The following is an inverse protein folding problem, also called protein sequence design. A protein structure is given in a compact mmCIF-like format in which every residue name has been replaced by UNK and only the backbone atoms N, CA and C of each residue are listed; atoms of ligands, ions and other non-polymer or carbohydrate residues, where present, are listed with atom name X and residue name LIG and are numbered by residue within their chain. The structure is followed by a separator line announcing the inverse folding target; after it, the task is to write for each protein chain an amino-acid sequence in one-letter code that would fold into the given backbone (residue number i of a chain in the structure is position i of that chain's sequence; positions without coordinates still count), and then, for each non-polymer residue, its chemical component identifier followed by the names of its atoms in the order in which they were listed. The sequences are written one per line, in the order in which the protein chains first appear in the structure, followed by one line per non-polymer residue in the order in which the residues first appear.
data_IF_858009823392
#
_entry.id   IF_858009823392
#
_cell.length_a   1.000
_cell.length_b   1.000
_cell.length_c   1.000
_cell.angle_alpha   90.00
_cell.angle_beta   90.00
_cell.angle_gamma   90.00
#
_symmetry.space_group_name_H-M   'P 1'
#
loop_
_entity.id
_entity.type
_entity.pdbx_description
1 polymer ?
#
# COMPACT_ATOMS: atom_id res chain seq x y z
N UNK A 1 11.00 33.45 -37.90
CA UNK A 1 11.48 32.03 -38.18
C UNK A 1 10.00 31.22 -36.57
N UNK A 2 9.36 30.67 -36.92
CA UNK A 2 8.29 30.41 -36.21
C UNK A 2 7.99 28.90 -36.41
N UNK A 3 8.32 27.66 -36.21
CA UNK A 3 7.65 26.18 -36.65
C UNK A 3 7.01 26.10 -35.40
N UNK A 4 5.46 25.95 -35.88
CA UNK A 4 4.38 25.48 -35.56
C UNK A 4 4.38 23.94 -36.14
N UNK A 5 4.15 23.02 -34.98
CA UNK A 5 3.75 21.76 -35.99
C UNK A 5 2.50 21.42 -35.08
N UNK A 6 1.70 21.23 -35.11
CA UNK A 6 0.26 20.34 -33.99
C UNK A 6 0.38 19.19 -35.12
N UNK A 7 0.56 18.05 -34.61
CA UNK A 7 0.36 16.56 -35.54
C UNK A 7 -0.88 16.08 -34.63
N UNK A 8 -2.68 16.32 -34.70
CA UNK A 8 -3.60 15.69 -34.20
C UNK A 8 -3.44 14.37 -35.23
N UNK A 9 -3.29 13.08 -34.51
CA UNK A 9 -3.96 11.44 -35.23
C UNK A 9 -5.52 11.23 -34.77
N UNK A 10 -6.32 11.36 -35.78
CA UNK A 10 -7.78 11.23 -35.87
C UNK A 10 -7.63 10.05 -36.47
N UNK A 11 -8.47 9.17 -35.55
CA UNK A 11 -9.07 7.61 -35.67
C UNK A 11 -10.16 7.42 -36.68
N UNK A 12 -10.01 6.92 -37.96
CA UNK A 12 -11.01 6.59 -38.20
C UNK A 12 -11.52 5.60 -38.91
N UNK A 13 -12.35 4.52 -39.27
CA UNK A 13 -12.71 3.68 -39.53
C UNK A 13 -13.17 3.32 -41.25
N UNK A 14 -13.36 1.98 -41.98
CA UNK A 14 -13.46 1.47 -42.38
C UNK A 14 -13.10 0.64 -43.56
N UNK A 15 -13.76 -1.26 -43.51
CA UNK A 15 -14.50 -1.96 -43.84
C UNK A 15 -14.56 -2.08 -45.38
N UNK A 16 -14.44 -3.71 -45.68
CA UNK A 16 -14.92 -4.08 -46.83
C UNK A 16 -13.82 -5.07 -48.00
N UNK A 17 -13.82 -6.02 -48.47
CA UNK A 17 -14.05 -7.09 -49.20
C UNK A 17 -14.25 -6.98 -50.40
N UNK A 18 -14.22 -8.03 -51.12
CA UNK A 18 -14.60 -8.64 -52.60
C UNK A 18 -13.75 -9.83 -53.33
N UNK A 19 -13.39 -10.66 -53.53
CA UNK A 19 -13.92 -11.63 -55.03
C UNK A 19 -12.59 -11.95 -55.44
N UNK A 20 -12.73 -12.92 -56.27
CA UNK A 20 -13.46 -13.88 -56.23
C UNK A 20 -12.77 -15.23 -57.23
N UNK A 21 -13.34 -16.35 -57.40
CA UNK A 21 -12.83 -17.76 -58.08
C UNK A 21 -12.43 -17.64 -59.36
N UNK A 22 -11.41 -17.99 -59.98
CA UNK A 22 -12.17 -19.25 -61.51
C UNK A 22 -10.57 -19.54 -62.12
N UNK A 23 -10.46 -21.34 -62.56
CA UNK A 23 -10.32 -21.94 -63.19
C UNK A 23 -9.00 -21.38 -63.69
N UNK A 24 -8.32 -22.40 -63.94
CA UNK A 24 -7.60 -23.38 -65.47
C UNK A 24 -6.36 -24.11 -65.40
N UNK A 25 -6.05 -25.36 -65.39
CA UNK A 25 -5.94 -26.33 -66.01
C UNK A 25 -4.58 -26.54 -66.55
N UNK A 26 -3.19 -27.35 -66.23
CA UNK A 26 -2.88 -27.63 -67.51
C UNK A 26 -2.55 -29.60 -67.36
N UNK A 27 -2.29 -29.51 -68.56
CA UNK A 27 -2.96 -31.43 -68.90
C UNK A 27 -2.08 -32.58 -68.51
N UNK A 28 -2.37 -33.05 -68.22
CA UNK A 28 -1.85 -34.76 -68.41
C UNK A 28 -1.27 -35.22 -70.17
N UNK A 29 -0.11 -35.79 -69.95
CA UNK A 29 0.24 -36.65 -71.26
C UNK A 29 0.89 -37.60 -70.59
N UNK A 30 0.87 -39.09 -71.63
CA UNK A 30 1.16 -40.33 -70.92
C UNK A 30 1.68 -41.15 -71.87
N UNK A 31 2.35 -42.12 -71.35
CA UNK A 31 2.91 -43.34 -72.13
C UNK A 31 4.56 -43.23 -72.30
N UNK A 32 5.30 -44.05 -72.89
CA UNK A 32 5.23 -45.59 -72.10
C UNK A 32 6.77 -45.82 -72.72
N UNK A 33 7.37 -46.75 -72.36
CA UNK A 33 7.86 -48.30 -72.98
C UNK A 33 9.58 -48.53 -72.07
N UNK A 34 9.97 -49.22 -72.36
CA UNK A 34 10.47 -50.21 -71.40
C UNK A 34 11.85 -50.28 -71.80
N UNK A 35 13.11 -50.64 -70.84
CA UNK A 35 13.75 -51.69 -70.52
C UNK A 35 15.65 -51.33 -71.33
N UNK A 36 16.08 -51.15 -70.51
CA UNK A 36 17.78 -51.67 -71.11
C UNK A 36 18.67 -52.10 -69.90
N UNK A 37 19.04 -53.07 -69.20
CA UNK A 37 19.96 -53.44 -68.05
C UNK A 37 21.46 -53.48 -68.91
N UNK A 38 22.02 -52.63 -68.17
CA UNK A 38 23.49 -52.43 -68.20
C UNK A 38 23.83 -51.26 -68.87
N UNK A 39 24.47 -50.24 -68.12
CA UNK A 39 25.72 -49.56 -68.22
C UNK A 39 25.81 -48.59 -66.99
N UNK A 40 25.79 -48.75 -65.60
CA UNK A 40 26.00 -47.99 -64.40
C UNK A 40 26.70 -49.05 -63.68
N UNK A 41 28.02 -49.83 -63.77
CA UNK A 41 29.18 -49.90 -63.25
C UNK A 41 30.05 -48.70 -62.84
N UNK A 42 30.29 -48.20 -62.00
CA UNK A 42 30.97 -47.10 -61.78
C UNK A 42 29.59 -45.66 -61.47
N UNK A 43 29.06 -45.57 -60.32
CA UNK A 43 29.08 -44.60 -59.06
C UNK A 43 27.82 -45.07 -57.94
N UNK A 44 28.57 -46.16 -57.25
CA UNK A 44 28.19 -46.30 -56.09
C UNK A 44 28.60 -45.68 -54.68
N UNK A 45 29.58 -44.72 -54.91
CA UNK A 45 30.22 -44.12 -53.33
C UNK A 45 28.83 -43.05 -53.21
N UNK A 46 28.61 -42.61 -52.24
CA UNK A 46 27.71 -41.99 -50.68
C UNK A 46 26.43 -41.62 -51.42
N UNK A 47 25.41 -42.42 -51.30
CA UNK A 47 24.22 -41.70 -50.32
C UNK A 47 24.02 -42.63 -49.81
N UNK A 48 24.31 -42.17 -48.02
CA UNK A 48 24.11 -42.53 -46.69
C UNK A 48 22.74 -41.68 -46.80
N UNK A 49 21.44 -42.47 -46.92
CA UNK A 49 20.11 -42.27 -46.46
C UNK A 49 20.48 -42.58 -45.00
N UNK A 50 20.62 -41.57 -43.87
CA UNK A 50 20.09 -41.65 -42.76
C UNK A 50 18.83 -41.45 -42.17
N UNK A 51 17.91 -42.72 -42.04
CA UNK A 51 16.88 -42.56 -41.28
C UNK A 51 17.00 -42.13 -40.24
N UNK A 52 16.02 -40.90 -40.12
CA UNK A 52 15.77 -39.97 -38.77
C UNK A 52 14.70 -40.40 -37.91
N UNK A 53 14.67 -41.91 -38.17
CA UNK A 53 14.07 -42.43 -37.29
C UNK A 53 14.65 -43.50 -36.38
N UNK A 54 15.04 -43.06 -35.18
CA UNK A 54 15.65 -43.38 -34.19
C UNK A 54 14.83 -43.56 -33.15
N UNK A 55 14.04 -43.67 -33.25
CA UNK A 55 13.20 -43.76 -31.59
C UNK A 55 13.92 -44.26 -30.61
N UNK A 56 14.81 -43.84 -30.28
CA UNK A 56 15.65 -44.61 -28.97
C UNK A 56 14.58 -45.12 -27.74
N UNK A 57 14.28 -46.65 -27.43
CA UNK A 57 13.83 -46.82 -26.17
C UNK A 57 14.82 -46.26 -25.14
N UNK A 58 14.78 -44.76 -24.74
CA UNK A 58 15.52 -44.44 -23.60
C UNK A 58 15.11 -45.15 -22.00
N UNK A 59 15.78 -45.84 -21.46
CA UNK A 59 15.84 -46.33 -20.11
C UNK A 59 14.91 -45.20 -18.91
N UNK A 60 14.04 -45.66 -18.95
CA UNK A 60 12.96 -44.57 -17.71
C UNK A 60 13.91 -44.11 -16.46
N UNK A 61 15.00 -44.84 -16.17
CA UNK A 61 16.03 -44.85 -15.59
C UNK A 61 16.94 -43.30 -15.86
N UNK A 62 17.48 -43.22 -17.28
CA UNK A 62 18.16 -42.12 -17.57
C UNK A 62 17.67 -41.04 -18.04
N UNK A 63 15.82 -41.17 -18.37
CA UNK A 63 15.26 -39.61 -18.41
C UNK A 63 15.37 -38.87 -16.81
N UNK A 64 14.97 -39.82 -15.50
CA UNK A 64 14.68 -39.77 -14.82
C UNK A 64 15.93 -38.87 -13.85
N UNK A 65 17.37 -39.49 -14.28
CA UNK A 65 18.38 -39.18 -13.58
C UNK A 65 18.83 -37.77 -14.09
N UNK A 66 18.49 -37.24 -15.11
CA UNK A 66 18.69 -35.84 -15.72
C UNK A 66 17.25 -34.58 -15.12
N UNK A 67 16.22 -35.57 -14.92
CA UNK A 67 15.08 -34.71 -14.75
C UNK A 67 14.64 -34.26 -12.83
N UNK A 68 15.45 -35.17 -12.50
CA UNK A 68 15.24 -35.32 -10.94
C UNK A 68 16.45 -33.07 -10.14
N UNK A 69 17.56 -33.67 -10.85
CA UNK A 69 18.46 -32.74 -10.77
C UNK A 69 18.13 -31.57 -10.72
N UNK A 70 17.20 -31.14 -12.27
CA UNK A 70 16.59 -29.95 -12.99
C UNK A 70 15.67 -29.35 -11.78
N UNK A 71 14.71 -30.51 -11.01
CA UNK A 71 13.74 -30.64 -10.53
C UNK A 71 14.02 -30.05 -9.08
N UNK A 72 14.85 -30.93 -8.41
CA UNK A 72 15.95 -29.84 -6.77
C UNK A 72 16.12 -28.63 -7.10
N UNK A 73 17.17 -28.12 -8.15
CA UNK A 73 17.84 -26.89 -8.78
C UNK A 73 16.68 -26.04 -8.56
N UNK A 74 15.56 -25.97 -9.66
CA UNK A 74 14.28 -25.12 -9.24
C UNK A 74 13.59 -25.41 -8.19
N UNK A 75 12.83 -26.29 -6.73
CA UNK A 75 12.68 -26.07 -5.79
C UNK A 75 13.48 -25.41 -5.00
N UNK A 76 14.80 -25.66 -5.05
CA UNK A 76 15.82 -24.24 -4.09
C UNK A 76 15.82 -23.67 -4.56
N UNK A 77 15.71 -23.04 -5.97
CA UNK A 77 15.46 -21.68 -6.51
C UNK A 77 14.50 -20.96 -5.82
N UNK A 78 13.00 -21.41 -5.99
CA UNK A 78 11.94 -21.04 -5.67
C UNK A 78 12.00 -20.81 -4.33
N UNK A 79 12.47 -21.44 -3.08
CA UNK A 79 12.55 -20.95 -2.08
C UNK A 79 13.97 -20.18 -1.49
N UNK A 80 14.15 -19.99 -1.95
CA UNK A 80 16.01 -18.93 -2.29
C UNK A 80 15.31 -17.75 -2.67
N UNK A 81 14.41 -17.63 -3.55
CA UNK A 81 13.66 -16.54 -3.64
C UNK A 81 12.12 -16.28 -2.47
N UNK A 82 11.43 -17.21 -2.43
CA UNK A 82 10.90 -17.09 -1.12
C UNK A 82 11.26 -16.34 -0.22
N UNK A 83 12.35 -17.10 0.83
CA UNK A 83 13.51 -16.40 1.80
C UNK A 83 13.66 -14.98 1.38
N UNK A 84 14.46 -14.41 0.02
CA UNK A 84 14.77 -13.57 0.14
C UNK A 84 13.41 -12.39 0.02
N UNK A 85 12.66 -12.93 -0.85
CA UNK A 85 11.46 -11.87 -0.68
C UNK A 85 10.92 -11.69 0.66
N UNK A 86 11.05 -12.41 1.53
CA UNK A 86 10.84 -12.69 2.99
C UNK A 86 11.03 -11.20 4.05
N UNK A 87 12.45 -11.31 3.87
CA UNK A 87 13.46 -10.65 4.36
C UNK A 87 13.64 -9.20 4.03
N UNK A 88 13.14 -9.31 2.26
CA UNK A 88 13.33 -7.66 1.50
C UNK A 88 12.02 -7.11 2.37
N UNK A 89 10.79 -7.84 2.52
CA UNK A 89 9.29 -7.62 3.11
C UNK A 89 9.55 -6.64 4.69
N UNK A 90 9.99 -7.57 5.41
CA UNK A 90 10.24 -7.18 7.01
C UNK A 90 11.28 -5.82 6.87
N UNK A 91 12.22 -5.77 6.18
CA UNK A 91 13.08 -3.95 5.81
C UNK A 91 12.38 -3.19 5.33
N UNK A 92 11.02 -3.18 4.36
CA UNK A 92 10.84 -2.44 3.65
C UNK A 92 9.43 -1.84 4.61
N UNK A 93 9.08 -3.11 5.31
CA UNK A 93 7.75 -2.28 6.02
C UNK A 93 8.29 -1.50 7.42
N UNK A 94 9.34 -1.54 8.16
CA UNK A 94 10.11 -1.08 8.71
C UNK A 94 10.46 0.68 8.38
N UNK A 95 10.83 0.93 7.08
CA UNK A 95 10.88 1.76 6.46
C UNK A 95 9.53 2.46 6.56
N UNK A 96 9.01 1.86 5.90
CA UNK A 96 7.49 2.62 4.74
C UNK A 96 7.05 2.97 6.92
N UNK A 97 7.00 2.27 7.60
CA UNK A 97 6.29 2.95 9.16
C UNK A 97 7.05 4.12 9.51
N UNK A 98 8.72 4.37 9.48
CA UNK A 98 9.01 5.46 9.80
C UNK A 98 8.69 6.50 9.10
N UNK A 99 8.75 6.15 7.58
CA UNK A 99 8.48 7.65 6.74
C UNK A 99 6.67 7.79 6.51
N UNK A 100 5.76 6.76 7.05
CA UNK A 100 4.82 7.21 7.70
C UNK A 100 4.56 7.97 8.62
N UNK A 101 5.10 7.63 10.11
CA UNK A 101 5.58 8.28 10.99
C UNK A 101 5.40 9.83 10.85
N UNK A 102 6.62 9.83 9.91
CA UNK A 102 7.08 11.37 9.65
C UNK A 102 6.65 12.26 8.94
N UNK A 103 6.16 11.68 8.48
CA UNK A 103 5.18 12.53 7.11
C UNK A 103 3.71 12.49 7.57
N UNK A 104 3.18 12.03 8.83
CA UNK A 104 1.83 12.98 10.00
C UNK A 104 2.91 13.51 10.73
N UNK A 105 4.15 13.65 11.29
CA UNK A 105 4.30 14.41 12.53
C UNK A 105 5.27 15.71 12.45
N UNK A 106 6.10 15.72 10.96
CA UNK A 106 7.00 16.35 10.52
C UNK A 106 6.20 17.63 9.93
N UNK A 107 5.30 17.81 9.32
CA UNK A 107 4.33 18.26 8.66
C UNK A 107 4.97 19.05 7.81
N UNK A 108 4.66 19.00 6.47
CA UNK A 108 5.41 19.79 5.11
C UNK A 108 6.77 19.61 5.03
N UNK A 109 7.40 18.78 3.71
CA UNK A 109 8.75 18.33 3.53
C UNK A 109 9.10 19.28 3.68
N UNK A 110 10.82 18.98 3.35
CA UNK A 110 12.31 20.09 3.46
C UNK A 110 11.84 20.99 2.64
N UNK A 111 11.55 21.17 1.66
CA UNK A 111 11.04 21.87 0.53
C UNK A 111 9.79 22.42 0.11
N UNK A 112 9.67 23.95 0.53
CA UNK A 112 8.85 24.68 0.87
C UNK A 112 6.93 24.17 -0.54
N UNK A 113 7.13 23.36 -1.56
CA UNK A 113 5.77 22.88 -2.39
C UNK A 113 6.01 21.40 -2.64
N UNK A 114 7.21 20.29 -2.14
CA UNK A 114 6.83 18.88 -2.30
C UNK A 114 5.95 18.32 -0.95
N UNK A 115 4.71 17.79 -1.41
CA UNK A 115 4.26 17.08 -0.76
C UNK A 115 4.64 15.66 0.09
N UNK A 116 6.21 15.23 -0.33
CA UNK A 116 6.49 14.23 -0.25
C UNK A 116 7.46 13.76 0.52
N UNK A 117 7.96 13.04 1.82
CA UNK A 117 8.54 12.59 2.56
C UNK A 117 9.51 11.36 2.04
N UNK A 118 10.58 11.73 1.67
CA UNK A 118 11.62 10.42 1.04
C UNK A 118 12.34 10.15 1.86
N UNK A 119 12.49 8.93 2.60
CA UNK A 119 13.54 8.01 2.78
C UNK A 119 14.52 7.54 2.50
N UNK A 120 15.89 7.48 2.75
CA UNK A 120 16.77 6.74 2.39
C UNK A 120 17.43 5.73 3.23
N UNK A 121 17.72 4.22 3.15
CA UNK A 121 18.38 3.49 3.86
C UNK A 121 19.46 2.80 3.18
N UNK A 122 20.18 2.63 4.00
CA UNK A 122 21.47 1.70 3.38
C UNK A 122 21.78 0.74 3.84
N UNK A 123 21.48 -0.54 3.69
CA UNK A 123 21.65 -1.79 4.28
C UNK A 123 22.83 -2.42 3.46
N UNK A 124 23.60 -3.59 4.28
CA UNK A 124 24.45 -4.73 3.70
C UNK A 124 23.64 -5.83 3.81
N UNK A 125 22.75 -6.29 2.40
CA UNK A 125 22.36 -7.48 2.43
C UNK A 125 23.35 -8.48 2.65
N UNK A 126 23.46 -9.67 3.89
CA UNK A 126 23.88 -10.53 3.58
C UNK A 126 22.88 -11.55 3.33
N UNK A 127 23.78 -12.35 2.33
CA UNK A 127 22.85 -13.37 1.39
C UNK A 127 22.97 -14.60 2.79
N UNK A 128 21.52 -15.37 2.87
CA UNK A 128 21.67 -16.53 4.27
C UNK A 128 21.92 -17.63 3.75
N UNK A 129 22.74 -17.55 2.46
CA UNK A 129 23.27 -19.06 2.19
C UNK A 129 25.20 -18.34 1.94
N UNK A 130 25.34 -17.83 2.88
CA UNK A 130 27.04 -17.78 2.51
C UNK A 130 28.05 -19.02 2.22
N UNK A 131 27.31 -19.82 2.18
CA UNK A 131 28.19 -21.53 1.35
C UNK A 131 28.87 -21.10 0.41
N UNK A 132 28.27 -19.87 -0.77
CA UNK A 132 28.75 -19.36 -1.74
C UNK A 132 29.49 -18.20 -1.59
N UNK A 133 30.78 -17.81 -1.29
CA UNK A 133 31.51 -16.87 -1.45
C UNK A 133 30.99 -15.36 -2.01
N UNK A 134 29.56 -15.18 -2.21
CA UNK A 134 29.14 -13.93 -2.85
C UNK A 134 29.46 -13.08 -1.45
N UNK A 135 30.12 -12.31 -1.51
CA UNK A 135 30.23 -11.32 -0.34
C UNK A 135 29.19 -10.02 -0.46
N UNK A 136 29.30 -9.45 0.90
CA UNK A 136 28.08 -8.31 0.78
C UNK A 136 27.94 -6.95 0.40
N UNK A 137 26.99 -7.19 -0.23
CA UNK A 137 26.61 -6.02 -1.07
C UNK A 137 25.69 -4.92 -0.30
N UNK A 138 26.18 -3.58 -0.88
CA UNK A 138 24.95 -2.67 -0.57
C UNK A 138 24.39 -2.85 -1.12
N UNK A 139 23.07 -2.60 -0.12
CA UNK A 139 21.51 -2.10 -1.10
C UNK A 139 21.11 -0.41 -0.78
N UNK A 140 20.54 0.17 -1.49
CA UNK A 140 19.90 1.53 -1.25
C UNK A 140 18.85 1.29 -1.45
N UNK A 141 17.69 1.17 -0.34
CA UNK A 141 16.22 1.37 0.00
C UNK A 141 15.64 2.70 -0.35
N UNK A 142 14.77 2.82 -1.16
CA UNK A 142 13.68 4.26 -0.76
C UNK A 142 12.76 4.00 -1.12
N UNK A 143 11.85 4.80 0.18
CA UNK A 143 10.32 4.88 0.34
C UNK A 143 10.07 6.53 0.50
N UNK A 144 9.12 6.79 -0.36
CA UNK A 144 8.30 7.67 -1.03
C UNK A 144 6.62 7.63 0.05
N UNK A 145 6.56 8.42 0.83
CA UNK A 145 4.89 8.41 1.41
C UNK A 145 4.95 10.29 0.96
N UNK A 146 3.56 10.32 0.81
CA UNK A 146 2.91 11.89 0.70
C UNK A 146 2.82 12.25 2.42
N UNK A 147 2.74 13.83 2.39
CA UNK A 147 2.90 14.23 3.37
C UNK A 147 1.44 14.34 3.93
N UNK A 148 1.00 14.04 5.28
CA UNK A 148 -0.77 14.03 5.86
C UNK A 148 -0.61 15.36 5.93
N UNK A 149 -1.17 16.34 4.89
CA UNK A 149 -1.76 17.38 4.72
C UNK A 149 -2.70 18.36 6.04
N UNK A 150 -3.22 17.14 7.06
CA UNK A 150 -4.25 17.60 8.09
C UNK A 150 -5.60 17.30 7.22
N UNK A 151 -6.51 17.84 8.21
CA UNK A 151 -7.84 18.43 7.84
C UNK A 151 -7.78 20.59 8.36
N UNK A 152 -6.73 20.57 7.04
CA UNK A 152 -6.52 22.08 6.91
C UNK A 152 -8.14 22.78 6.50
N UNK A 153 -8.36 23.90 7.21
CA UNK A 153 -9.82 24.54 6.12
C UNK A 153 -9.28 24.53 4.66
N UNK A 154 -8.18 24.65 4.43
CA UNK A 154 -7.89 24.94 3.07
C UNK A 154 -7.72 23.63 2.41
N UNK A 155 -8.05 22.18 3.09
CA UNK A 155 -8.32 21.04 2.13
C UNK A 155 -9.26 21.18 1.64
N UNK A 156 -10.69 21.76 2.25
CA UNK A 156 -12.10 21.69 2.05
C UNK A 156 -12.18 23.05 0.83
N UNK A 157 -11.52 23.72 0.03
CA UNK A 157 -11.69 25.02 -0.14
C UNK A 157 -12.52 24.29 -1.73
N UNK A 158 -12.26 22.67 -2.18
CA UNK A 158 -13.43 22.22 -3.32
C UNK A 158 -15.11 22.09 -2.50
N UNK A 159 -15.83 23.10 -3.16
CA UNK A 159 -17.34 23.05 -3.01
C UNK A 159 -17.09 23.49 -1.75
N UNK A 160 -17.79 24.76 -1.45
CA UNK A 160 -18.05 25.81 0.14
C UNK A 160 -18.31 25.12 0.97
N UNK A 161 -18.71 23.76 1.75
CA UNK A 161 -19.47 22.92 2.57
C UNK A 161 -18.75 23.42 3.93
N UNK A 162 -19.48 24.05 4.87
CA UNK A 162 -18.95 23.88 6.14
C UNK A 162 -18.93 23.01 7.20
N UNK A 163 -17.58 22.47 7.60
CA UNK A 163 -17.58 21.41 8.11
C UNK A 163 -17.67 21.62 9.74
N UNK A 164 -18.50 20.57 10.59
CA UNK A 164 -18.66 20.94 12.00
C UNK A 164 -18.42 19.95 12.68
N UNK A 165 -18.30 20.01 14.06
CA UNK A 165 -17.40 18.87 14.72
C UNK A 165 -18.24 18.27 15.73
N UNK A 166 -18.99 17.28 15.88
CA UNK A 166 -20.18 16.77 16.45
C UNK A 166 -19.50 15.52 17.40
N UNK A 167 -19.81 14.99 18.32
CA UNK A 167 -19.55 14.28 19.26
C UNK A 167 -20.79 13.20 19.20
N UNK A 168 -20.72 11.59 18.77
CA UNK A 168 -21.43 10.62 18.55
C UNK A 168 -23.26 10.83 19.38
N UNK A 169 -23.03 11.07 20.83
CA UNK A 169 -24.20 11.26 21.58
C UNK A 169 -24.35 12.67 21.92
N UNK A 170 -23.65 13.82 20.94
CA UNK A 170 -24.31 15.03 21.40
C UNK A 170 -25.56 15.60 20.61
N UNK A 171 -25.87 16.61 20.91
CA UNK A 171 -27.48 17.26 20.36
C UNK A 171 -26.79 18.58 19.65
N UNK A 172 -25.39 18.88 19.91
CA UNK A 172 -25.10 20.19 19.53
C UNK A 172 -23.84 19.75 18.50
N UNK A 173 -23.85 20.64 17.46
CA UNK A 173 -22.74 21.02 16.64
C UNK A 173 -21.75 21.89 17.38
N UNK A 174 -20.63 21.94 16.83
CA UNK A 174 -19.11 23.08 16.98
C UNK A 174 -18.62 23.39 16.17
N UNK A 175 -18.74 24.78 15.42
CA UNK A 175 -17.65 25.47 14.84
C UNK A 175 -16.22 25.12 14.70
N UNK A 176 -15.76 25.14 15.75
CA UNK A 176 -14.16 25.07 16.10
C UNK A 176 -13.89 23.77 17.24
N UNK A 177 -12.89 23.12 16.67
CA UNK A 177 -12.17 21.80 17.49
C UNK A 177 -12.19 22.05 18.92
N UNK A 178 -11.73 23.73 18.78
CA UNK A 178 -10.85 24.45 20.07
C UNK A 178 -12.26 25.04 21.23
N UNK A 179 -13.62 24.61 20.92
CA UNK A 179 -14.61 25.14 21.63
C UNK A 179 -14.49 24.80 23.01
N UNK A 180 -14.65 25.46 24.12
CA UNK A 180 -14.35 25.03 25.64
C UNK A 180 -15.11 23.73 25.70
N UNK A 181 -16.39 23.29 25.55
CA UNK A 181 -17.30 22.27 25.66
C UNK A 181 -16.84 20.76 24.80
N UNK A 182 -15.67 20.78 23.66
CA UNK A 182 -15.38 20.18 22.92
C UNK A 182 -13.88 20.63 22.70
N UNK A 183 -12.99 20.77 23.66
CA UNK A 183 -11.87 20.81 24.42
C UNK A 183 -11.48 20.60 26.30
N UNK A 184 -11.99 19.72 26.50
CA UNK A 184 -11.12 18.95 27.47
C UNK A 184 -10.03 19.43 28.24
N UNK A 185 -9.70 20.33 28.65
CA UNK A 185 -8.52 21.30 29.88
C UNK A 185 -8.57 20.34 30.69
N UNK A 186 -7.32 19.30 30.56
CA UNK A 186 -6.67 18.25 31.10
C UNK A 186 -5.61 18.56 32.41
N UNK A 187 -6.09 18.12 33.59
CA UNK A 187 -4.65 19.10 34.49
C UNK A 187 -4.32 17.25 35.21
N UNK A 188 -3.28 16.76 35.73
CA UNK A 188 -2.49 16.13 36.69
C UNK A 188 -2.26 17.06 37.77
N UNK A 189 -2.76 16.19 39.06
CA UNK A 189 -2.41 16.85 40.13
C UNK A 189 -2.33 15.80 41.07
N UNK A 190 -1.09 16.08 41.93
CA UNK A 190 -0.90 14.91 42.81
C UNK A 190 -2.32 14.63 44.17
N UNK A 191 -2.90 13.36 43.92
CA UNK A 191 -3.55 12.86 45.23
C UNK A 191 -3.70 13.75 46.74
N UNK A 192 -2.57 14.22 46.98
CA UNK A 192 -2.82 14.86 48.40
C UNK A 192 -3.33 16.23 48.18
N UNK A 193 -3.16 16.61 46.87
CA UNK A 193 -4.02 18.11 46.39
C UNK A 193 -5.03 18.24 46.01
N UNK A 194 -5.90 16.94 45.66
CA UNK A 194 -7.20 16.54 45.53
C UNK A 194 -8.44 17.30 46.46
N UNK A 195 -7.88 16.99 47.54
CA UNK A 195 -9.22 17.55 48.58
C UNK A 195 -9.24 19.24 49.18
N UNK A 196 -8.10 19.86 48.50
CA UNK A 196 -8.19 21.27 48.41
C UNK A 196 -8.17 21.99 46.95
N UNK A 197 -8.30 20.78 45.90
CA UNK A 197 -8.31 21.14 44.44
C UNK A 197 -9.68 21.38 44.23
N UNK A 198 -10.62 22.67 43.47
CA UNK A 198 -11.58 22.82 43.02
C UNK A 198 -11.85 23.09 41.87
N UNK A 199 -13.45 22.57 41.00
CA UNK A 199 -13.71 23.28 39.87
C UNK A 199 -13.85 24.73 39.56
N UNK A 200 -14.08 25.31 38.22
CA UNK A 200 -14.05 26.42 38.54
C UNK A 200 -15.47 26.83 39.18
N UNK A 201 -16.97 26.18 39.28
CA UNK A 201 -17.88 26.24 39.33
C UNK A 201 -17.86 26.38 41.75
N UNK A 202 -15.86 25.94 41.80
CA UNK A 202 -16.00 25.96 43.78
C UNK A 202 -16.79 24.83 44.17
N UNK A 203 -17.12 23.67 43.04
CA UNK A 203 -16.89 22.22 43.77
C UNK A 203 -16.04 21.26 43.90
N UNK A 204 -16.25 20.67 45.01
CA UNK A 204 -14.86 18.98 44.84
C UNK A 204 -15.40 18.43 43.93
N UNK A 205 -13.74 17.63 43.16
CA UNK A 205 -13.61 16.63 42.60
C UNK A 205 -14.50 15.36 43.65
N UNK A 206 -15.06 14.10 42.76
CA UNK A 206 -15.71 13.31 43.61
C UNK A 206 -15.04 11.81 42.36
N UNK A 207 -15.44 10.87 43.30
CA UNK A 207 -14.47 9.49 42.83
C UNK A 207 -15.06 8.97 41.20
N UNK A 208 -14.44 8.82 39.64
CA UNK A 208 -15.24 8.36 38.82
C UNK A 208 -15.45 7.27 38.67
N UNK A 209 -16.70 7.04 38.32
CA UNK A 209 -17.45 5.54 38.28
C UNK A 209 -16.84 4.44 37.69
N UNK A 210 -16.33 5.13 36.08
CA UNK A 210 -15.73 3.70 35.48
C UNK A 210 -13.92 4.03 35.75
N UNK A 211 -12.96 4.32 36.69
CA UNK A 211 -11.88 4.31 36.41
C UNK A 211 -11.66 4.62 38.02
N UNK A 212 -12.32 4.77 39.17
CA UNK A 212 -12.07 4.53 40.21
C UNK A 212 -13.12 3.57 41.35
N UNK A 213 -13.83 2.98 40.46
CA UNK A 213 -14.65 1.78 41.48
C UNK A 213 -13.82 1.15 42.41
N UNK A 214 -14.18 1.99 43.44
CA UNK A 214 -13.97 1.60 44.99
C UNK A 214 -12.04 1.35 45.20
N UNK A 215 -11.40 1.45 44.03
CA UNK A 215 -10.45 2.20 44.56
C UNK A 215 -9.49 3.41 45.18
N UNK A 216 -8.33 3.15 45.66
CA UNK A 216 -7.81 4.49 46.18
C UNK A 216 -7.50 5.38 44.93
N UNK A 217 -7.45 6.83 45.59
CA UNK A 217 -6.92 7.71 44.49
C UNK A 217 -5.35 7.47 44.50
N UNK A 218 -4.50 7.01 42.60
CA UNK A 218 -3.13 6.85 42.94
C UNK A 218 -2.41 7.99 43.13
N UNK A 219 -1.00 7.79 43.03
CA UNK A 219 -0.14 8.83 42.87
C UNK A 219 -0.83 10.48 42.52
N UNK A 220 -1.00 9.94 41.01
CA UNK A 220 -1.39 11.30 40.75
C UNK A 220 -2.79 11.10 39.77
N UNK A 221 -3.63 12.14 39.92
CA UNK A 221 -5.26 11.91 39.45
C UNK A 221 -5.04 13.20 38.43
N UNK A 222 -6.28 12.71 37.45
CA UNK A 222 -6.33 13.45 36.80
C UNK A 222 -7.64 14.14 36.49
N UNK A 223 -8.28 15.67 36.49
CA UNK A 223 -8.98 16.42 36.84
C UNK A 223 -9.20 17.05 35.48
N UNK A 224 -10.47 18.18 35.50
CA UNK A 224 -10.49 18.53 34.43
C UNK A 224 -11.47 20.00 34.94
N UNK A 225 -11.18 21.34 34.59
CA UNK A 225 -11.41 22.49 34.83
C UNK A 225 -13.16 22.42 35.16
N UNK A 226 -14.08 22.29 34.37
CA UNK A 226 -15.48 21.84 34.69
C UNK A 226 -15.77 20.42 35.14
N UNK A 227 -15.33 20.02 35.24
CA UNK A 227 -15.96 18.45 35.56
C UNK A 227 -15.66 18.22 36.49
N UNK A 228 -16.82 17.26 37.55
CA UNK A 228 -16.61 17.01 38.71
C UNK A 228 -16.33 16.07 39.54
N UNK A 229 -15.48 15.37 38.70
CA UNK A 229 -15.24 13.99 38.93
C UNK A 229 -13.46 14.11 38.92
N UNK A 230 -12.76 13.20 39.22
CA UNK A 230 -11.38 12.80 39.27
C UNK A 230 -11.22 11.38 38.47
N UNK A 231 -10.13 11.67 37.70
CA UNK A 231 -10.23 10.02 37.53
C UNK A 231 -8.39 9.66 37.17
N UNK A 232 -8.42 8.06 37.64
CA UNK A 232 -7.04 7.85 38.05
C UNK A 232 -5.85 7.21 36.43
N UNK A 233 -6.86 7.15 35.40
CA UNK A 233 -6.43 6.90 33.99
C UNK A 233 -6.73 8.28 32.77
N UNK A 234 -5.93 8.43 32.45
CA UNK A 234 -5.81 9.37 31.29
C UNK A 234 -6.50 8.57 29.90
N UNK A 235 -6.62 7.48 30.01
CA UNK A 235 -7.62 7.00 28.71
C UNK A 235 -8.81 6.28 29.73
N UNK A 236 -9.20 6.81 30.40
CA UNK A 236 -10.52 6.41 31.06
C UNK A 236 -11.88 6.79 30.22
N UNK A 237 -12.77 6.56 30.13
CA UNK A 237 -14.28 6.63 28.73
C UNK A 237 -14.80 7.90 29.23
N UNK A 238 -14.51 8.22 30.62
CA UNK A 238 -15.70 9.56 31.29
C UNK A 238 -14.31 10.84 31.26
N UNK A 239 -13.64 10.40 30.55
CA UNK A 239 -12.13 11.50 30.50
C UNK A 239 -12.16 12.09 29.05
N UNK A 240 -12.41 11.14 28.12
CA UNK A 240 -12.04 11.06 26.83
C UNK A 240 -13.49 10.94 26.04
N UNK A 241 -13.81 11.89 24.71
CA UNK A 241 -14.36 12.18 24.21
C UNK A 241 -13.92 11.71 22.87
N UNK A 242 -15.16 11.00 21.79
CA UNK A 242 -15.34 11.02 20.64
C UNK A 242 -15.39 12.27 19.70
N UNK A 243 -14.63 12.69 18.74
CA UNK A 243 -15.37 14.14 18.15
C UNK A 243 -14.86 13.62 16.52
N UNK A 244 -15.95 13.77 15.94
CA UNK A 244 -16.42 13.63 14.37
C UNK A 244 -16.59 15.07 13.65
N UNK A 245 -15.85 15.43 12.40
CA UNK A 245 -15.85 16.27 11.92
C UNK A 245 -16.86 16.03 10.67
N UNK A 246 -18.40 16.27 10.38
CA UNK A 246 -18.97 16.43 9.78
C UNK A 246 -19.13 17.48 9.01
N UNK A 247 -19.72 17.31 7.36
CA UNK A 247 -20.70 18.19 6.54
C UNK A 247 -22.07 19.19 7.63
N UNK A 248 -21.83 20.17 7.08
CA UNK A 248 -23.14 20.91 8.24
C UNK A 248 -24.15 20.64 7.21
N UNK A 249 -24.26 20.03 5.92
CA UNK A 249 -25.80 19.32 5.78
C UNK A 249 -26.05 18.05 6.33
N UNK A 250 -24.92 17.00 7.18
CA UNK A 250 -25.47 16.09 7.60
C UNK A 250 -25.63 16.37 9.01
N UNK A 251 -25.60 17.99 9.62
CA UNK A 251 -25.67 17.77 11.38
C UNK A 251 -27.85 17.42 11.53
N UNK A 252 -28.65 16.88 10.81
CA UNK A 252 -29.87 16.65 10.84
C UNK A 252 -30.44 17.61 12.27
N UNK A 253 -29.97 18.64 12.02
CA UNK A 253 -30.83 19.94 13.10
C UNK A 253 -30.23 19.96 14.00
N UNK A 254 -29.43 19.62 14.47
CA UNK A 254 -28.66 19.57 15.72
C UNK A 254 -28.31 21.11 15.82
N UNK A 255 -28.68 21.49 17.42
CA UNK A 255 -28.56 23.25 17.25
C UNK A 255 -26.95 23.12 17.40
N UNK A 256 -26.77 24.86 17.05
CA UNK A 256 -25.23 25.12 17.54
C UNK A 256 -24.90 25.41 19.03
N UNK A 257 -23.85 25.09 19.25
CA UNK A 257 -23.42 25.07 20.62
C UNK A 257 -23.26 26.70 20.79
N UNK A 258 -24.10 26.91 22.36
CA UNK A 258 -23.82 28.39 22.63
C UNK A 258 -22.90 29.42 22.54
N UNK A 259 -21.57 28.59 23.36
CA UNK A 259 -20.21 29.05 22.86
C UNK A 259 -19.40 29.01 21.43
N UNK A 260 -20.16 28.40 20.61
CA UNK A 260 -19.65 28.74 18.73
C UNK A 260 -20.51 29.50 18.22
N UNK A 261 -21.96 29.63 18.86
CA UNK A 261 -23.23 30.70 18.12
C UNK A 261 -22.84 32.21 18.32
N UNK A 262 -22.25 32.39 19.19
CA UNK A 262 -22.11 33.72 19.36
C UNK A 262 -21.14 34.41 18.74
N UNK A 263 -20.28 33.96 17.65
CA UNK A 263 -19.18 34.05 17.19
C UNK A 263 -19.98 34.47 16.00
#
# INVERSE_FOLDING_TARGET
MVFIWSGHMDMSKQKERHGGRLFCRCEKYKKGVQTSRRLWRLQKVVSRRVCLCVFQRGSLTLETSLVLPFLLCAVTAMLYVFVMTGFQAEKYRTLTQQAQTLAVTVGQGADEGDPYTRLYAYDQVTLPFAAFSFGSRSVVQRVVVRDWVGYTGESFSGDGEIFVYVTPKGEVYHRSRDCRYLNVSIQSIAAGQLDAARNWDGSRYTACVYCVKKEKPGAMVYITNYGTNYHNRKTCRGLKRTVMAIPYSQTGGMRCCQGCGGS
#
